data_IF_338385231279
#
_entry.id   IF_338385231279
#
_cell.length_a   1.000
_cell.length_b   1.000
_cell.length_c   1.000
_cell.angle_alpha   90.00
_cell.angle_beta   90.00
_cell.angle_gamma   90.00
#
_symmetry.space_group_name_H-M   'P 1'
#
loop_
_entity.id
_entity.type
_entity.pdbx_description
1 polymer ?
#
# COMPACT_ATOMS: atom_id res chain seq x y z
N UNK A 1 27.07 35.46 18.60
CA UNK A 1 26.04 34.75 19.78
C UNK A 1 24.99 33.82 18.56
N UNK A 2 24.94 32.33 19.50
CA UNK A 2 24.47 31.34 18.93
C UNK A 2 23.08 31.83 19.16
N UNK A 3 22.10 31.49 17.95
CA UNK A 3 20.83 31.43 18.32
C UNK A 3 20.11 30.72 19.26
N UNK A 4 18.84 31.04 19.91
CA UNK A 4 18.62 30.87 21.41
C UNK A 4 17.59 29.28 20.36
N UNK A 5 18.15 28.10 21.26
CA UNK A 5 17.46 26.95 20.76
C UNK A 5 16.06 27.16 21.08
N UNK A 6 15.18 27.04 20.31
CA UNK A 6 14.11 26.87 20.07
C UNK A 6 13.02 26.19 21.38
N UNK A 7 13.54 25.15 21.87
CA UNK A 7 12.96 24.52 22.38
C UNK A 7 13.18 24.10 23.92
N UNK A 8 13.87 24.46 24.45
CA UNK A 8 14.29 24.04 25.64
C UNK A 8 13.55 25.54 26.44
N UNK A 9 12.85 25.03 27.80
CA UNK A 9 12.44 25.39 29.07
C UNK A 9 13.73 26.64 29.88
N UNK A 10 14.18 27.63 29.54
CA UNK A 10 14.71 28.90 30.17
C UNK A 10 14.29 28.70 31.59
N UNK A 11 13.13 28.55 32.20
CA UNK A 11 12.68 28.35 33.59
C UNK A 11 13.14 27.20 34.20
N UNK A 12 13.07 26.15 33.65
CA UNK A 12 13.87 25.19 33.76
C UNK A 12 15.18 24.61 34.08
N UNK A 13 15.58 25.28 32.84
CA UNK A 13 17.69 25.61 32.79
C UNK A 13 18.11 26.49 34.26
N UNK A 14 17.25 27.44 34.32
CA UNK A 14 17.40 28.35 36.03
C UNK A 14 16.94 27.67 37.10
N UNK A 15 15.80 26.05 36.94
CA UNK A 15 15.08 25.83 38.19
C UNK A 15 14.72 26.64 39.05
N UNK A 16 13.65 28.00 38.09
CA UNK A 16 12.88 28.31 38.59
C UNK A 16 11.36 28.55 38.56
N UNK A 17 10.94 28.79 39.36
CA UNK A 17 9.31 28.69 38.79
C UNK A 17 9.12 30.02 37.37
N UNK A 18 8.11 30.29 36.41
CA UNK A 18 7.18 30.68 35.49
C UNK A 18 7.16 31.71 36.22
N UNK A 19 7.21 31.97 37.35
CA UNK A 19 6.15 33.52 38.56
C UNK A 19 7.63 34.00 38.96
N UNK A 20 8.89 33.39 39.15
CA UNK A 20 10.01 33.57 39.89
C UNK A 20 10.46 35.38 39.84
N UNK A 21 10.66 35.89 40.71
CA UNK A 21 10.96 37.64 40.91
C UNK A 21 12.51 37.86 39.83
N UNK A 22 12.97 38.64 38.92
CA UNK A 22 13.98 38.91 38.83
C UNK A 22 15.16 38.57 39.77
N UNK A 23 15.28 38.95 40.83
CA UNK A 23 16.18 38.36 41.89
C UNK A 23 16.10 37.10 42.46
N UNK A 24 15.41 36.63 41.91
CA UNK A 24 15.22 34.67 42.68
C UNK A 24 16.00 34.37 41.18
N UNK A 25 15.58 34.95 40.05
CA UNK A 25 16.45 34.14 38.90
C UNK A 25 18.24 34.80 38.68
N UNK A 26 18.41 35.71 39.25
CA UNK A 26 19.53 36.22 39.06
C UNK A 26 20.47 35.27 40.69
N UNK A 27 19.79 34.62 42.02
CA UNK A 27 20.01 33.86 42.66
C UNK A 27 20.42 32.48 42.51
N UNK A 28 19.34 32.42 41.29
CA UNK A 28 19.40 31.05 40.92
C UNK A 28 20.63 31.00 39.86
N UNK A 29 21.11 32.11 38.90
CA UNK A 29 21.79 31.99 37.88
C UNK A 29 23.46 31.80 38.76
N UNK A 30 23.54 32.48 40.20
CA UNK A 30 24.51 32.32 40.52
C UNK A 30 25.36 31.61 41.04
N UNK A 31 24.39 30.40 41.21
CA UNK A 31 24.37 29.74 42.34
C UNK A 31 24.68 28.48 41.29
N UNK A 32 23.79 28.27 40.21
CA UNK A 32 23.64 27.33 38.89
C UNK A 32 25.46 27.30 38.27
N UNK A 33 25.28 28.79 37.90
CA UNK A 33 26.81 29.02 37.43
C UNK A 33 28.15 28.73 38.21
N UNK A 34 28.18 28.61 39.25
CA UNK A 34 29.51 28.25 40.22
C UNK A 34 29.22 26.62 40.25
N UNK A 35 28.17 26.23 39.93
CA UNK A 35 28.37 24.25 40.08
C UNK A 35 28.72 24.07 38.32
N UNK A 36 28.30 24.70 37.64
CA UNK A 36 28.35 24.24 36.36
C UNK A 36 29.11 24.64 35.52
N UNK A 37 30.37 25.65 36.10
CA UNK A 37 31.21 26.60 35.49
C UNK A 37 32.09 25.57 34.46
N UNK A 38 32.49 25.51 33.79
CA UNK A 38 33.46 24.63 32.85
C UNK A 38 34.61 24.39 33.36
N UNK A 39 35.59 25.74 33.97
CA UNK A 39 36.50 25.38 34.66
C UNK A 39 36.92 24.46 35.73
N UNK A 40 35.59 24.09 36.31
CA UNK A 40 35.36 22.77 37.71
C UNK A 40 35.00 21.86 37.32
N UNK A 41 34.58 21.87 35.78
CA UNK A 41 33.92 20.38 35.25
C UNK A 41 34.40 20.43 33.83
N UNK A 42 35.65 19.08 33.75
CA UNK A 42 35.97 19.26 32.40
C UNK A 42 35.55 18.26 31.53
N UNK A 43 34.10 17.81 31.94
CA UNK A 43 32.99 17.32 30.29
C UNK A 43 32.96 18.02 29.28
N UNK A 44 32.53 17.52 28.20
CA UNK A 44 32.83 17.85 26.57
C UNK A 44 31.41 18.59 26.19
N UNK A 45 30.57 18.33 27.67
CA UNK A 45 29.03 18.84 27.25
C UNK A 45 28.87 19.85 28.29
N UNK A 46 30.09 20.50 29.17
CA UNK A 46 30.33 21.46 30.06
C UNK A 46 30.28 23.08 29.66
N UNK A 47 31.05 23.43 28.50
CA UNK A 47 30.74 24.76 27.87
C UNK A 47 29.44 25.01 27.42
N UNK A 48 28.81 23.88 27.08
CA UNK A 48 27.65 24.05 26.01
C UNK A 48 26.27 23.88 27.22
N UNK A 49 26.55 23.38 27.80
CA UNK A 49 25.58 23.49 29.39
C UNK A 49 25.86 25.16 29.85
N UNK A 50 27.01 25.36 30.05
CA UNK A 50 27.08 26.79 30.70
C UNK A 50 26.78 27.90 29.85
N UNK A 51 26.87 27.71 28.62
CA UNK A 51 26.22 28.76 27.32
C UNK A 51 25.04 29.00 27.51
N UNK A 52 23.91 27.29 27.59
CA UNK A 52 22.60 27.23 27.77
C UNK A 52 21.97 28.00 28.96
N UNK A 53 22.88 27.93 30.12
CA UNK A 53 22.39 28.69 31.46
C UNK A 53 22.42 30.24 31.41
N UNK A 54 23.96 30.75 30.72
CA UNK A 54 24.31 31.78 30.38
C UNK A 54 22.62 32.68 29.41
N UNK A 55 22.33 32.08 28.13
CA UNK A 55 21.16 32.45 27.51
C UNK A 55 20.21 32.69 28.07
N UNK A 56 19.53 31.27 29.09
CA UNK A 56 18.48 31.53 29.98
C UNK A 56 18.52 32.60 30.86
N UNK A 57 19.52 33.01 31.40
CA UNK A 57 19.64 34.36 32.32
C UNK A 57 19.49 35.53 31.07
N UNK A 58 20.02 36.01 30.59
CA UNK A 58 20.19 36.94 29.45
C UNK A 58 18.68 37.11 28.75
N UNK A 59 18.18 35.84 28.68
CA UNK A 59 16.39 35.80 28.35
C UNK A 59 15.52 36.06 29.44
N UNK A 60 15.61 35.35 30.34
CA UNK A 60 14.98 35.81 31.62
C UNK A 60 14.69 36.76 32.32
N UNK A 61 16.21 37.31 32.44
CA UNK A 61 16.50 38.59 33.32
C UNK A 61 16.10 40.11 32.97
N UNK A 62 15.85 39.95 31.32
CA UNK A 62 15.62 41.03 31.00
C UNK A 62 13.83 41.18 30.56
N UNK A 63 13.33 42.30 31.44
CA UNK A 63 11.65 42.37 31.02
C UNK A 63 11.18 42.15 29.93
N UNK A 64 11.89 43.13 28.53
CA UNK A 64 11.28 42.65 27.22
C UNK A 64 11.55 41.27 26.91
N UNK A 65 12.77 40.90 26.78
CA UNK A 65 12.90 39.73 26.44
C UNK A 65 12.55 38.54 27.09
N UNK A 66 11.95 38.31 28.32
CA UNK A 66 11.27 37.54 28.71
C UNK A 66 9.59 37.17 28.45
N UNK A 67 9.15 38.55 27.95
CA UNK A 67 7.78 38.63 27.43
C UNK A 67 8.12 38.13 26.00
N UNK A 68 8.84 38.51 25.47
CA UNK A 68 8.87 37.82 23.95
C UNK A 68 9.24 36.09 24.14
N UNK A 69 9.54 36.12 25.03
CA UNK A 69 10.56 34.22 25.29
C UNK A 69 8.78 33.46 25.81
N UNK A 70 8.01 34.00 26.39
CA UNK A 70 6.97 33.78 27.41
C UNK A 70 5.57 33.43 26.36
N UNK A 71 5.32 34.35 25.34
CA UNK A 71 4.62 34.27 24.11
C UNK A 71 5.00 33.42 22.96
N UNK A 72 6.34 33.06 23.06
CA UNK A 72 6.87 32.29 21.84
C UNK A 72 7.03 30.57 22.77
N UNK A 73 7.11 30.64 23.92
CA UNK A 73 6.92 28.94 24.73
C UNK A 73 5.45 28.74 25.15
N UNK A 74 5.11 29.60 25.14
CA UNK A 74 3.15 29.04 25.02
C UNK A 74 3.09 28.82 24.14
N UNK A 75 3.35 29.08 22.84
CA UNK A 75 2.92 28.72 21.87
C UNK A 75 3.78 27.15 21.10
N UNK A 76 4.53 27.06 21.85
CA UNK A 76 5.52 25.74 21.81
C UNK A 76 4.73 24.70 22.42
N UNK A 77 4.61 25.00 23.89
CA UNK A 77 4.37 24.04 25.20
C UNK A 77 2.53 23.55 24.81
N UNK A 78 2.10 24.63 24.04
CA UNK A 78 0.31 24.19 23.46
C UNK A 78 0.65 23.29 22.33
N UNK A 79 1.77 23.50 21.58
CA UNK A 79 2.01 22.43 20.13
C UNK A 79 2.57 21.16 20.92
N UNK A 80 3.05 21.24 22.09
CA UNK A 80 4.27 19.90 22.73
C UNK A 80 2.80 19.18 23.50
N UNK A 81 1.81 20.15 24.17
CA UNK A 81 0.86 19.48 24.83
C UNK A 81 -0.18 18.21 23.57
N UNK A 82 -0.79 19.37 22.39
CA UNK A 82 -1.36 18.74 21.61
C UNK A 82 -0.71 17.75 20.85
N UNK A 83 0.67 17.47 20.83
CA UNK A 83 1.29 16.43 20.48
C UNK A 83 1.60 15.44 20.93
N UNK A 84 1.76 15.61 22.58
CA UNK A 84 1.55 14.12 23.36
C UNK A 84 0.27 13.58 23.40
N UNK A 85 -1.19 14.53 23.38
CA UNK A 85 -2.60 14.11 23.67
C UNK A 85 -2.36 13.37 22.22
N UNK A 86 -2.36 13.77 21.11
CA UNK A 86 -2.40 13.28 19.82
C UNK A 86 -1.62 11.89 19.96
N UNK A 87 -0.33 11.73 20.55
CA UNK A 87 0.54 10.29 20.53
C UNK A 87 -0.07 9.53 21.81
N UNK A 88 -0.76 9.87 22.60
CA UNK A 88 -1.48 8.98 23.59
C UNK A 88 -2.74 8.69 22.78
N UNK A 89 -3.72 9.49 22.19
CA UNK A 89 -4.58 8.76 21.80
C UNK A 89 -4.80 7.54 20.50
N UNK A 90 -3.74 7.69 19.30
CA UNK A 90 -2.65 6.81 18.60
C UNK A 90 -2.40 5.53 19.26
N UNK A 91 -1.84 5.82 20.51
CA UNK A 91 -1.48 4.73 21.63
C UNK A 91 -2.55 4.06 22.22
N UNK A 92 -3.57 4.54 22.31
CA UNK A 92 -5.04 4.19 22.62
C UNK A 92 -5.73 3.72 21.69
N UNK A 93 -5.69 4.07 20.56
CA UNK A 93 -6.68 3.48 19.45
C UNK A 93 -5.80 2.23 18.89
N UNK A 94 -4.60 2.05 19.06
CA UNK A 94 -3.40 1.42 18.67
C UNK A 94 -3.67 -0.24 19.99
N UNK A 95 -4.12 0.35 21.06
CA UNK A 95 -4.03 -0.51 21.77
C UNK A 95 -5.78 -1.45 21.61
N UNK A 96 -7.04 -0.32 21.52
CA UNK A 96 -8.21 -0.85 20.80
C UNK A 96 -8.21 -2.01 19.89
N UNK A 97 -7.35 -1.66 18.93
CA UNK A 97 -7.41 -2.17 17.40
C UNK A 97 -6.36 -3.45 17.99
N UNK A 98 -5.92 -3.73 18.73
CA UNK A 98 -5.16 -4.95 18.98
C UNK A 98 -6.07 -5.74 20.12
N UNK A 99 -6.77 -5.07 20.69
CA UNK A 99 -7.78 -5.90 21.56
C UNK A 99 -9.00 -6.52 20.42
N UNK A 100 -9.34 -5.71 19.82
CA UNK A 100 -10.43 -6.34 18.44
C UNK A 100 -9.84 -6.95 17.84
N UNK A 101 -8.41 -6.95 17.49
CA UNK A 101 -7.98 -8.01 16.11
C UNK A 101 -7.88 -9.51 17.42
N UNK A 102 -7.24 -9.39 18.77
CA UNK A 102 -7.28 -10.32 19.76
C UNK A 102 -8.43 -11.41 20.36
N UNK A 103 -9.74 -10.20 20.49
CA UNK A 103 -11.13 -10.81 20.29
C UNK A 103 -11.64 -11.55 19.05
N UNK A 104 -11.24 -10.96 17.90
CA UNK A 104 -11.89 -11.03 16.66
C UNK A 104 -11.30 -12.59 16.19
N UNK A 105 -9.76 -13.24 16.60
CA UNK A 105 -9.26 -14.18 16.20
C UNK A 105 -9.73 -15.27 17.27
N UNK A 106 -9.97 -14.82 18.78
CA UNK A 106 -10.40 -15.66 19.57
C UNK A 106 -12.19 -15.84 19.35
N UNK A 107 -12.82 -15.23 18.86
CA UNK A 107 -14.27 -15.92 18.23
C UNK A 107 -14.24 -16.73 16.71
N UNK A 108 -13.47 -16.58 16.27
CA UNK A 108 -12.97 -17.45 14.84
C UNK A 108 -12.44 -18.74 15.28
N UNK A 109 -11.55 -18.93 16.38
CA UNK A 109 -11.49 -19.96 17.16
C UNK A 109 -12.31 -21.03 17.81
N UNK A 110 -13.50 -19.84 18.44
CA UNK A 110 -14.38 -20.42 18.95
C UNK A 110 -15.11 -21.20 17.78
N UNK A 111 -15.76 -20.88 16.72
CA UNK A 111 -16.51 -20.95 15.78
C UNK A 111 -15.34 -22.38 14.70
N UNK A 112 -14.42 -22.47 14.80
CA UNK A 112 -13.47 -23.61 14.14
C UNK A 112 -13.39 -24.66 15.67
N UNK A 113 -13.34 -24.59 16.74
CA UNK A 113 -13.94 -25.60 17.72
C UNK A 113 -15.36 -26.04 17.22
N UNK A 114 -15.93 -25.20 17.55
CA UNK A 114 -17.57 -25.62 17.30
C UNK A 114 -17.94 -26.73 16.19
N UNK A 115 -17.04 -26.09 14.97
CA UNK A 115 -16.87 -26.54 13.59
C UNK A 115 -16.90 -28.09 14.14
N UNK A 116 -15.61 -28.54 14.71
CA UNK A 116 -15.22 -29.43 15.06
C UNK A 116 -15.54 -30.68 15.46
N UNK A 117 -16.37 -30.24 16.94
CA UNK A 117 -17.06 -30.95 17.29
C UNK A 117 -18.52 -31.09 17.21
N UNK A 118 -18.93 -30.58 15.90
CA UNK A 118 -19.92 -31.25 15.03
C UNK A 118 -19.88 -31.87 14.26
N UNK A 119 -17.88 -31.57 13.40
CA UNK A 119 -17.62 -32.69 12.55
C UNK A 119 -17.52 -34.15 13.41
N UNK A 120 -16.84 -34.17 14.62
CA UNK A 120 -16.53 -35.17 15.69
C UNK A 120 -18.10 -36.43 15.89
N UNK A 121 -18.88 -35.25 16.23
CA UNK A 121 -20.62 -35.92 16.22
C UNK A 121 -20.84 -36.91 15.12
N UNK A 122 -20.72 -36.19 13.90
CA UNK A 122 -21.31 -36.65 13.01
C UNK A 122 -20.56 -38.15 12.45
N UNK A 123 -18.97 -38.10 12.39
CA UNK A 123 -18.41 -38.92 12.41
C UNK A 123 -18.61 -39.78 13.44
N UNK A 124 -19.21 -39.74 14.43
CA UNK A 124 -19.21 -40.94 15.68
C UNK A 124 -20.62 -41.20 15.22
N UNK A 125 -21.44 -40.63 14.66
CA UNK A 125 -22.79 -40.99 13.73
C UNK A 125 -22.19 -41.88 12.91
N UNK A 126 -21.81 -41.89 12.45
CA UNK A 126 -21.14 -42.36 11.08
C UNK A 126 -20.96 -43.65 11.39
N UNK A 127 -19.55 -44.01 12.20
CA UNK A 127 -19.25 -45.16 12.90
C UNK A 127 -20.23 -45.85 13.25
N UNK A 128 -21.00 -45.62 13.97
CA UNK A 128 -22.07 -46.61 14.61
C UNK A 128 -23.06 -46.98 13.40
N UNK A 129 -23.22 -46.10 12.82
CA UNK A 129 -24.20 -46.76 11.77
C UNK A 129 -23.54 -48.11 10.67
N UNK A 130 -21.67 -47.24 10.26
CA UNK A 130 -20.74 -48.63 10.04
C UNK A 130 -20.99 -49.62 10.60
N UNK A 131 -20.67 -50.11 11.91
CA UNK A 131 -20.93 -50.80 12.89
C UNK A 131 -22.22 -51.64 12.81
N UNK A 132 -23.20 -51.07 12.84
CA UNK A 132 -24.68 -51.73 12.76
C UNK A 132 -25.11 -52.10 11.94
N UNK A 133 -24.43 -51.47 10.25
CA UNK A 133 -24.45 -52.14 9.20
C UNK A 133 -23.76 -53.73 9.16
N UNK A 134 -22.41 -53.28 9.54
CA UNK A 134 -21.54 -54.26 9.50
C UNK A 134 -21.96 -55.42 10.10
N UNK A 135 -22.78 -55.57 11.57
CA UNK A 135 -23.45 -56.75 12.28
C UNK A 135 -24.46 -57.46 11.42
N UNK A 136 -25.21 -56.45 10.91
CA UNK A 136 -27.04 -56.55 10.13
C UNK A 136 -26.53 -57.87 9.42
N UNK A 137 -25.36 -57.35 8.15
CA UNK A 137 -24.99 -57.77 6.91
C UNK A 137 -24.55 -58.99 7.12
N UNK A 138 -24.09 -59.57 8.25
CA UNK A 138 -23.25 -60.85 9.34
C UNK A 138 -24.71 -61.59 9.58
N UNK A 139 -25.21 -61.48 10.03
CA UNK A 139 -26.70 -61.99 10.31
C UNK A 139 -27.64 -62.40 9.33
N UNK A 140 -27.87 -61.03 8.24
CA UNK A 140 -28.51 -61.33 6.86
C UNK A 140 -27.93 -62.43 6.32
N UNK A 141 -25.95 -62.27 5.91
CA UNK A 141 -25.54 -63.75 5.27
C UNK A 141 -25.80 -65.28 6.00
N UNK A 142 -26.03 -65.30 7.36
CA UNK A 142 -26.62 -66.36 8.31
C UNK A 142 -27.49 -66.69 7.85
N UNK A 143 -28.58 -65.85 8.16
CA UNK A 143 -30.49 -66.45 7.99
C UNK A 143 -30.33 -66.59 5.95
N UNK A 144 -29.52 -66.35 5.30
CA UNK A 144 -29.79 -66.88 4.12
C UNK A 144 -28.77 -68.36 4.03
N UNK A 145 -27.65 -68.25 4.22
CA UNK A 145 -27.24 -69.46 4.58
C UNK A 145 -28.13 -70.81 5.16
N UNK A 146 -28.73 -70.63 5.97
CA UNK A 146 -29.47 -71.51 7.12
C UNK A 146 -30.77 -71.41 6.09
N UNK A 147 -31.54 -70.43 5.69
CA UNK A 147 -32.84 -70.80 4.35
C UNK A 147 -32.27 -71.87 3.46
N UNK A 148 -30.77 -71.01 2.50
CA UNK A 148 -30.81 -72.28 1.70
C UNK A 148 -30.52 -73.94 2.22
N UNK A 149 -29.17 -74.00 3.42
CA UNK A 149 -29.98 -75.11 4.25
C UNK A 149 -31.23 -75.99 4.27
N UNK A 150 -32.24 -75.65 4.73
CA UNK A 150 -33.65 -75.99 5.04
C UNK A 150 -33.74 -76.29 3.61
N UNK A 151 -33.84 -75.30 2.62
CA UNK A 151 -34.00 -75.68 1.05
C UNK A 151 -33.34 -76.96 0.37
N UNK A 152 -32.20 -77.11 0.73
CA UNK A 152 -31.47 -78.16 0.20
C UNK A 152 -32.05 -79.56 1.09
N UNK A 153 -32.21 -79.34 2.41
CA UNK A 153 -32.64 -80.69 2.84
C UNK A 153 -34.23 -81.00 2.16
N UNK A 154 -35.24 -80.02 2.24
CA UNK A 154 -36.29 -80.82 1.08
C UNK A 154 -36.24 -81.14 -0.27
N UNK A 155 -35.37 -80.50 -0.72
CA UNK A 155 -35.24 -81.36 -2.28
C UNK A 155 -34.56 -82.69 -1.91
N UNK A 156 -33.63 -82.77 -0.45
CA UNK A 156 -32.98 -84.20 -0.92
C UNK A 156 -33.95 -85.38 -0.28
N UNK A 157 -35.63 -84.83 0.59
CA UNK A 157 -36.21 -85.64 1.34
C UNK A 157 -37.29 -86.07 0.23
N UNK A 158 -37.44 -84.77 -0.98
CA UNK A 158 -38.28 -84.94 -2.09
C UNK A 158 -37.71 -85.77 -3.19
N UNK A 159 -35.86 -86.15 -2.93
CA UNK A 159 -35.44 -87.70 -4.02
C UNK A 159 -35.44 -88.69 -3.36
N UNK A 160 -35.59 -88.63 -1.90
CA UNK A 160 -35.77 -89.57 -0.69
C UNK A 160 -37.08 -90.45 -1.21
N UNK A 161 -38.13 -89.97 -1.27
CA UNK A 161 -39.50 -90.12 -1.25
C UNK A 161 -40.01 -90.32 -2.59
N UNK A 162 -38.74 -89.90 -3.90
CA UNK A 162 -39.11 -90.47 -4.68
C UNK A 162 -38.19 -91.94 -5.12
N UNK A 163 -37.09 -91.91 -4.98
CA UNK A 163 -36.84 -93.12 -4.60
C UNK A 163 -37.27 -94.53 -3.69
N UNK A 164 -37.91 -93.93 -2.86
CA UNK A 164 -38.63 -95.08 -2.02
C UNK A 164 -40.27 -95.14 -2.70
N UNK A 165 -41.10 -94.18 -3.11
CA UNK A 165 -42.40 -93.96 -4.17
C UNK A 165 -42.28 -94.20 -5.22
N UNK A 166 -40.70 -93.91 -5.82
CA UNK A 166 -40.76 -94.29 -7.36
C UNK A 166 -41.14 -95.99 -8.10
N UNK A 167 -41.18 -95.94 -9.20
CA UNK A 167 -41.74 -96.99 -9.96
C UNK A 167 -41.08 -98.08 -9.91
N UNK A 168 -39.77 -98.16 -9.53
CA UNK A 168 -38.41 -99.15 -8.95
C UNK A 168 -39.15 -100.19 -7.70
N UNK A 169 -39.35 -98.91 -6.73
CA UNK A 169 -40.08 -99.45 -5.66
C UNK A 169 -41.45 -100.65 -5.77
N UNK A 170 -41.66 -99.82 -6.21
CA UNK A 170 -43.05 -100.97 -6.65
C UNK A 170 -43.22 -102.11 -7.54
N UNK A 171 -42.23 -101.99 -8.28
CA UNK A 171 -41.27 -103.29 -8.98
C UNK A 171 -40.40 -104.58 -8.06
N UNK A 172 -40.28 -103.67 -7.07
CA UNK A 172 -38.78 -104.45 -6.23
C UNK A 172 -40.22 -105.35 -5.07
N UNK A 173 -41.58 -104.55 -4.53
CA UNK A 173 -42.33 -104.87 -4.16
C UNK A 173 -42.29 -106.19 -3.50
N UNK A 174 -42.33 -107.13 -4.65
CA UNK A 174 -42.79 -108.83 -4.22
C UNK A 174 -41.98 -109.92 -3.78
N UNK A 175 -41.15 -109.15 -3.89
CA UNK A 175 -39.64 -110.24 -3.94
C UNK A 175 -39.02 -109.83 -2.29
N UNK A 176 -38.96 -108.13 -1.72
CA UNK A 176 -38.48 -107.53 -0.48
C UNK A 176 -39.50 -107.50 0.32
N UNK A 177 -40.89 -107.62 0.47
CA UNK A 177 -41.91 -107.05 0.96
C UNK A 177 -41.39 -105.37 1.26
N UNK A 178 -43.13 -105.26 1.13
CA UNK A 178 -43.02 -103.48 1.43
C UNK A 178 -42.96 -103.36 2.68
N UNK A 179 -42.10 -102.70 2.82
CA UNK A 179 -41.66 -101.08 4.68
C UNK A 179 -42.95 -100.66 4.90
N UNK A 180 -44.11 -101.35 5.63
CA UNK A 180 -45.19 -100.67 5.70
C UNK A 180 -44.55 -99.66 7.18
N UNK A 181 -44.43 -98.65 6.32
CA UNK A 181 -44.25 -97.30 7.44
C UNK A 181 -45.26 -97.28 8.70
N UNK A 182 -44.82 -97.14 9.52
CA UNK A 182 -45.50 -96.84 11.01
C UNK A 182 -46.38 -96.08 10.82
N UNK A 183 -47.72 -95.59 11.46
CA UNK A 183 -48.71 -94.37 11.48
C UNK A 183 -47.76 -93.30 12.48
N UNK A 184 -46.89 -94.23 13.25
CA UNK A 184 -46.17 -93.10 14.05
C UNK A 184 -44.75 -92.59 13.32
N UNK A 185 -44.27 -93.37 12.33
CA UNK A 185 -42.74 -92.52 11.60
C UNK A 185 -43.53 -91.99 10.42
N UNK A 186 -44.64 -91.63 10.00
CA UNK A 186 -45.04 -90.77 9.31
C UNK A 186 -45.51 -89.36 9.68
N UNK A 187 -46.07 -89.75 11.03
CA UNK A 187 -46.83 -88.56 12.14
C UNK A 187 -44.98 -88.21 11.81
N UNK A 188 -44.39 -88.30 12.75
CA UNK A 188 -42.72 -87.80 13.00
C UNK A 188 -42.38 -87.51 11.81
N UNK A 189 -42.37 -87.96 10.61
CA UNK A 189 -42.18 -87.03 9.63
C UNK A 189 -42.74 -86.10 9.27
N UNK A 190 -43.95 -85.96 9.02
CA UNK A 190 -45.15 -84.97 8.91
C UNK A 190 -44.68 -83.84 10.23
N UNK A 191 -44.44 -84.02 11.29
CA UNK A 191 -44.13 -82.95 12.73
C UNK A 191 -43.21 -82.52 11.95
N UNK A 192 -41.51 -82.93 10.97
CA UNK A 192 -40.22 -82.54 10.64
C UNK A 192 -40.42 -81.59 9.45
N UNK A 193 -41.23 -82.17 8.67
CA UNK A 193 -41.71 -81.28 7.59
C UNK A 193 -42.36 -79.73 8.21
N UNK A 194 -43.64 -80.21 8.74
CA UNK A 194 -44.35 -78.74 9.49
C UNK A 194 -43.31 -77.73 10.25
N UNK A 195 -42.49 -78.82 11.00
CA UNK A 195 -41.58 -77.74 11.63
C UNK A 195 -40.29 -76.75 10.67
N UNK A 196 -40.06 -77.63 9.94
CA UNK A 196 -39.29 -76.75 8.35
C UNK A 196 -39.93 -75.75 7.63
N UNK A 197 -41.30 -76.03 7.53
CA UNK A 197 -41.60 -74.75 6.92
C UNK A 197 -42.09 -73.74 7.80
N UNK A 198 -42.47 -73.88 9.20
CA UNK A 198 -42.65 -73.00 10.09
C UNK A 198 -41.26 -72.42 10.24
N UNK A 199 -40.20 -73.06 10.59
CA UNK A 199 -38.70 -72.36 10.45
C UNK A 199 -38.59 -71.90 9.29
N UNK A 200 -38.41 -72.48 8.06
CA UNK A 200 -38.03 -71.25 6.37
C UNK A 200 -39.13 -70.18 6.48
N UNK A 201 -40.75 -70.08 7.02
CA UNK A 201 -41.54 -69.17 7.05
C UNK A 201 -40.89 -67.77 8.07
N UNK A 202 -40.58 -68.33 9.76
CA UNK A 202 -39.90 -67.40 10.44
C UNK A 202 -38.75 -66.69 10.00
N UNK A 203 -38.04 -67.48 9.98
CA UNK A 203 -36.14 -67.44 8.98
C UNK A 203 -36.45 -66.49 7.92
N UNK A 204 -37.62 -66.45 7.07
CA UNK A 204 -37.82 -65.60 5.86
C UNK A 204 -38.23 -64.66 6.40
N UNK A 205 -39.15 -64.11 6.95
CA UNK A 205 -39.67 -62.91 7.69
C UNK A 205 -38.89 -62.22 8.58
N UNK A 206 -37.64 -62.73 9.39
CA UNK A 206 -36.88 -62.06 9.88
C UNK A 206 -35.89 -61.64 9.30
N UNK A 207 -35.28 -62.50 7.85
CA UNK A 207 -34.47 -61.96 6.68
C UNK A 207 -35.28 -60.14 6.27
N UNK A 208 -36.51 -60.80 5.94
CA UNK A 208 -37.13 -59.37 5.02
C UNK A 208 -37.18 -58.16 6.12
N UNK A 209 -37.09 -58.58 7.29
CA UNK A 209 -37.22 -57.40 8.54
C UNK A 209 -35.75 -56.94 8.72
N UNK A 210 -34.49 -57.69 8.86
CA UNK A 210 -33.26 -57.00 8.86
C UNK A 210 -32.98 -56.81 7.37
N UNK A 211 -33.40 -56.91 5.96
CA UNK A 211 -33.26 -56.26 4.86
C UNK A 211 -33.30 -54.80 5.15
N UNK A 212 -35.04 -54.72 5.21
CA UNK A 212 -35.03 -53.67 5.71
C UNK A 212 -34.51 -52.41 6.25
N UNK A 213 -34.29 -53.01 7.76
CA UNK A 213 -33.35 -52.93 8.82
C UNK A 213 -32.25 -52.26 7.83
N UNK A 214 -31.54 -52.97 7.48
CA UNK A 214 -29.80 -52.54 6.52
C UNK A 214 -30.10 -51.21 6.00
N UNK A 215 -30.93 -51.78 5.03
CA UNK A 215 -31.37 -50.58 3.93
C UNK A 215 -31.58 -48.59 4.56
N UNK A 216 -32.13 -49.15 5.49
CA UNK A 216 -32.66 -47.63 6.40
C UNK A 216 -31.40 -47.07 7.11
N UNK A 217 -30.37 -48.36 7.56
CA UNK A 217 -28.88 -47.36 7.93
C UNK A 217 -28.52 -47.18 7.13
N UNK A 218 -28.39 -47.56 5.79
CA UNK A 218 -27.74 -47.13 4.58
C UNK A 218 -27.58 -45.79 4.01
N UNK A 219 -29.46 -45.82 4.55
CA UNK A 219 -29.56 -44.66 3.79
C UNK A 219 -29.58 -43.05 4.85
N UNK A 220 -29.42 -43.72 6.37
CA UNK A 220 -28.87 -42.96 7.70
C UNK A 220 -27.76 -42.55 7.26
N UNK A 221 -26.36 -43.76 6.86
CA UNK A 221 -25.13 -43.56 6.82
C UNK A 221 -24.62 -42.43 5.63
N UNK A 222 -25.61 -42.53 4.17
CA UNK A 222 -25.57 -41.27 3.34
C UNK A 222 -25.71 -40.05 3.90
N UNK A 223 -26.83 -40.13 4.44
CA UNK A 223 -27.33 -38.68 5.00
C UNK A 223 -26.24 -38.08 6.06
N UNK A 224 -26.11 -39.05 6.55
CA UNK A 224 -24.54 -38.14 7.48
C UNK A 224 -23.37 -37.85 7.17
N UNK A 225 -23.05 -38.69 5.83
CA UNK A 225 -21.77 -38.43 4.61
C UNK A 225 -22.15 -37.20 3.89
N UNK A 226 -23.44 -36.75 3.94
CA UNK A 226 -23.74 -35.73 3.13
C UNK A 226 -23.49 -34.32 3.86
N UNK A 227 -23.79 -34.77 5.42
CA UNK A 227 -23.79 -33.68 6.31
C UNK A 227 -22.27 -33.65 6.63
N UNK A 228 -21.62 -34.38 6.60
CA UNK A 228 -20.16 -34.35 6.51
C UNK A 228 -19.60 -33.68 5.65
N UNK A 229 -19.59 -33.98 4.38
CA UNK A 229 -19.01 -33.40 3.00
C UNK A 229 -19.44 -31.76 3.10
N UNK A 230 -21.27 -31.13 3.44
CA UNK A 230 -21.31 -30.21 3.54
C UNK A 230 -20.71 -29.07 4.25
N UNK A 231 -20.68 -29.90 6.03
CA UNK A 231 -19.75 -29.26 6.55
C UNK A 231 -18.27 -28.77 5.99
N UNK A 232 -17.57 -29.59 5.28
CA UNK A 232 -15.80 -29.43 5.13
C UNK A 232 -16.08 -28.57 3.91
N UNK A 233 -17.11 -28.70 2.79
CA UNK A 233 -17.13 -27.76 1.70
C UNK A 233 -17.36 -26.40 2.14
N UNK A 234 -18.35 -25.71 3.38
CA UNK A 234 -18.73 -24.71 4.07
C UNK A 234 -17.35 -24.11 4.27
N UNK A 235 -16.39 -24.87 4.83
CA UNK A 235 -15.62 -24.43 6.12
C UNK A 235 -14.20 -23.96 4.31
N UNK A 236 -14.44 -24.79 3.43
CA UNK A 236 -13.53 -24.54 2.40
C UNK A 236 -14.17 -23.11 2.07
N UNK A 237 -15.27 -22.78 1.87
CA UNK A 237 -15.92 -22.03 0.72
C UNK A 237 -15.69 -20.65 1.67
N UNK A 238 -15.85 -20.79 2.76
CA UNK A 238 -15.41 -19.71 4.13
C UNK A 238 -13.85 -18.98 3.96
N UNK A 239 -13.28 -20.43 3.77
CA UNK A 239 -11.20 -20.29 3.70
C UNK A 239 -11.12 -19.38 2.54
N UNK A 240 -11.80 -19.46 1.25
CA UNK A 240 -11.36 -18.98 -0.61
C UNK A 240 -12.11 -17.56 0.09
N UNK A 241 -12.70 -17.09 0.39
CA UNK A 241 -13.62 -16.29 0.48
C UNK A 241 -12.49 -15.01 1.67
N UNK A 242 -12.15 -15.84 2.97
CA UNK A 242 -11.23 -14.63 3.10
C UNK A 242 -9.50 -14.71 2.59
N UNK A 243 -9.56 -15.74 1.79
CA UNK A 243 -8.04 -15.62 0.79
C UNK A 243 -8.43 -14.20 -0.10
N UNK A 244 -9.79 -14.48 -1.02
CA UNK A 244 -9.95 -14.03 -2.32
C UNK A 244 -10.40 -12.49 -1.68
N UNK A 245 -10.80 -12.04 -0.38
CA UNK A 245 -10.80 -10.67 0.59
C UNK A 245 -9.30 -10.38 0.62
N UNK A 246 -8.57 -10.96 0.99
CA UNK A 246 -7.21 -10.58 1.31
C UNK A 246 -6.58 -10.66 0.05
N UNK A 247 -6.49 -11.10 -0.82
CA UNK A 247 -6.20 -10.73 -2.00
C UNK A 247 -6.48 -9.98 -2.82
N UNK A 248 -7.80 -9.07 -3.20
CA UNK A 248 -8.31 -7.95 -3.47
C UNK A 248 -7.58 -6.65 -2.65
N UNK A 249 -8.30 -7.06 -1.28
CA UNK A 249 -7.07 -5.48 -0.66
C UNK A 249 -5.70 -5.54 -0.93
N UNK A 250 -4.65 -6.80 -0.94
CA UNK A 250 -3.48 -6.14 -1.15
C UNK A 250 -3.17 -5.96 -2.82
N UNK A 251 -4.13 -6.20 -3.92
CA UNK A 251 -4.27 -5.23 -5.06
C UNK A 251 -4.87 -4.24 -5.28
N UNK A 252 -6.28 -3.68 -4.26
CA UNK A 252 -6.07 -2.30 -3.71
C UNK A 252 -5.12 -1.60 -3.27
N UNK A 253 -4.06 -1.95 -2.59
CA UNK A 253 -3.04 -1.54 -1.60
C UNK A 253 -1.89 -1.21 -2.77
N UNK A 254 -1.91 -1.82 -3.49
CA UNK A 254 -1.02 -2.00 -4.63
C UNK A 254 -1.30 -0.92 -5.33
N UNK A 255 -2.54 -0.82 -6.05
CA UNK A 255 -3.37 0.15 -6.96
C UNK A 255 -3.36 1.47 -6.26
N UNK A 256 -3.15 1.83 -5.09
CA UNK A 256 -3.41 2.81 -4.51
C UNK A 256 -1.84 3.58 -4.01
N UNK A 257 -0.98 2.64 -4.06
CA UNK A 257 0.50 2.92 -3.83
C UNK A 257 1.25 3.52 -5.43
N UNK A 258 0.61 2.60 -6.27
CA UNK A 258 1.22 2.76 -7.76
C UNK A 258 0.49 4.50 -7.98
N UNK A 259 -0.76 4.70 -7.93
CA UNK A 259 -1.64 6.06 -8.03
C UNK A 259 -0.55 7.16 -7.12
N UNK A 260 -0.41 6.81 -6.25
CA UNK A 260 0.80 7.79 -5.09
C UNK A 260 2.19 8.08 -5.58
N UNK A 261 2.71 6.81 -6.05
CA UNK A 261 4.10 7.12 -6.75
C UNK A 261 3.64 8.18 -7.84
N UNK A 262 2.60 7.62 -8.67
CA UNK A 262 2.22 8.82 -10.13
C UNK A 262 2.49 10.04 -9.53
N UNK A 263 1.54 10.24 -8.44
CA UNK A 263 0.86 11.34 -8.73
C UNK A 263 2.25 12.60 -7.97
N UNK A 264 2.89 11.63 -7.04
CA UNK A 264 4.28 12.35 -6.98
C UNK A 264 5.67 12.56 -8.02
N UNK A 265 5.30 11.58 -9.06
CA UNK A 265 6.42 11.86 -10.28
C UNK A 265 5.43 12.79 -10.87
N UNK A 266 4.20 13.41 -11.27
CA UNK A 266 3.63 14.18 -11.53
C UNK A 266 3.82 15.51 -10.90
N UNK A 267 3.83 15.88 -9.94
CA UNK A 267 4.44 17.12 -8.98
C UNK A 267 5.65 17.53 -9.00
N UNK A 268 6.71 16.18 -9.48
CA UNK A 268 8.20 16.57 -9.11
C UNK A 268 8.44 16.95 -10.33
N UNK A 269 7.64 16.66 -11.62
CA UNK A 269 7.51 17.02 -13.04
C UNK A 269 7.18 18.33 -13.00
N UNK A 270 6.15 18.70 -12.60
CA UNK A 270 5.70 19.95 -12.56
C UNK A 270 6.72 21.09 -11.86
N UNK A 271 7.51 21.09 -10.99
CA UNK A 271 8.42 21.74 -10.53
C UNK A 271 9.41 21.69 -11.30
N UNK A 272 10.05 21.05 -11.69
CA UNK A 272 11.34 20.89 -12.80
C UNK A 272 10.83 21.59 -13.95
N UNK A 273 9.27 21.73 -14.53
CA UNK A 273 9.38 22.51 -15.67
C UNK A 273 8.80 23.75 -15.13
N UNK A 274 8.55 24.56 -13.71
CA UNK A 274 8.53 25.44 -13.44
C UNK A 274 9.71 26.19 -13.32
N UNK A 275 10.80 25.25 -12.71
CA UNK A 275 11.67 25.80 -12.61
C UNK A 275 12.50 26.10 -13.85
N UNK A 276 12.68 25.26 -14.89
CA UNK A 276 13.25 25.24 -16.08
C UNK A 276 12.73 26.93 -17.24
N UNK A 277 11.00 27.39 -16.40
CA UNK A 277 10.64 27.97 -17.25
C UNK A 277 11.18 29.46 -16.61
N UNK A 278 11.24 29.26 -15.07
CA UNK A 278 11.77 30.58 -14.37
C UNK A 278 13.30 31.05 -14.69
N UNK A 279 14.17 29.83 -15.21
CA UNK A 279 15.83 30.14 -15.37
C UNK A 279 15.32 30.72 -16.65
N UNK A 280 14.82 30.02 -17.77
CA UNK A 280 14.18 30.39 -19.18
C UNK A 280 14.03 31.90 -19.32
N UNK A 281 13.47 31.99 -17.60
CA UNK A 281 12.82 33.61 -18.22
C UNK A 281 13.69 34.58 -17.49
N UNK A 282 14.58 34.17 -16.82
CA UNK A 282 15.60 34.54 -16.34
C UNK A 282 16.70 35.41 -17.46
N UNK A 283 17.32 33.67 -18.19
CA UNK A 283 18.04 33.86 -19.11
C UNK A 283 17.97 35.26 -20.48
N UNK A 284 16.27 35.24 -20.62
CA UNK A 284 15.96 35.88 -21.50
C UNK A 284 15.82 37.62 -20.98
N UNK A 285 15.58 37.93 -19.73
CA UNK A 285 15.88 39.45 -18.71
C UNK A 285 16.97 39.40 -19.23
N UNK A 286 17.84 38.52 -18.72
CA UNK A 286 19.60 39.10 -18.90
C UNK A 286 20.12 39.44 -20.50
N UNK A 287 19.41 38.42 -21.24
CA UNK A 287 19.45 38.72 -23.02
C UNK A 287 19.06 40.10 -23.55
N UNK A 288 17.45 40.30 -22.71
CA UNK A 288 16.98 41.67 -23.11
C UNK A 288 18.23 43.00 -22.60
N UNK A 289 18.47 42.78 -21.12
CA UNK A 289 19.16 43.97 -20.68
C UNK A 289 20.59 43.82 -21.48
N UNK A 290 20.96 43.03 -21.65
CA UNK A 290 22.39 42.56 -22.55
C UNK A 290 22.26 43.59 -24.09
N UNK A 291 21.06 43.56 -24.59
CA UNK A 291 20.75 43.78 -25.39
C UNK A 291 20.54 45.11 -25.66
N UNK A 292 19.73 46.12 -24.36
CA UNK A 292 19.54 47.32 -24.78
C UNK A 292 20.91 48.22 -24.05
N UNK A 293 21.53 47.31 -23.28
CA UNK A 293 23.07 47.95 -23.09
C UNK A 293 23.72 48.51 -24.29
N UNK A 294 24.03 47.32 -24.93
CA UNK A 294 24.39 47.56 -26.51
C UNK A 294 23.86 48.66 -27.12
N UNK A 295 22.60 48.54 -27.08
CA UNK A 295 22.27 49.99 -28.30
C UNK A 295 22.26 50.60 -27.89
N UNK A 296 22.34 50.75 -25.77
CA UNK A 296 22.62 52.32 -25.35
C UNK A 296 23.96 52.86 -25.74
N UNK A 297 24.69 51.86 -25.76
CA UNK A 297 26.22 51.75 -26.10
C UNK A 297 26.40 52.53 -27.75
N UNK A 298 25.87 51.96 -28.44
CA UNK A 298 25.85 52.20 -29.70
C UNK A 298 25.08 53.62 -29.93
N UNK A 299 23.67 54.03 -29.85
CA UNK A 299 23.33 55.17 -28.76
C UNK A 299 24.39 56.26 -29.25
N UNK A 300 25.35 56.15 -27.70
CA UNK A 300 25.72 57.13 -26.74
C UNK A 300 26.90 57.43 -27.84
N UNK A 301 27.57 56.15 -28.44
CA UNK A 301 28.82 56.27 -29.63
C UNK A 301 28.68 57.75 -30.83
N UNK A 302 26.93 57.08 -31.49
CA UNK A 302 26.27 57.35 -32.73
C UNK A 302 26.35 59.02 -32.08
N UNK A 303 26.11 59.66 -31.23
CA UNK A 303 25.67 60.70 -30.57
C UNK A 303 27.10 61.66 -30.45
N UNK A 304 28.44 60.65 -29.74
CA UNK A 304 29.35 61.60 -29.48
C UNK A 304 29.89 61.57 -31.12
N UNK A 305 29.64 60.98 -31.98
CA UNK A 305 30.30 61.28 -33.18
C UNK A 305 29.59 62.19 -33.87
N UNK A 306 28.07 62.40 -33.88
CA UNK A 306 27.55 63.42 -34.17
C UNK A 306 27.73 64.74 -33.32
N UNK A 307 28.06 65.08 -32.42
CA UNK A 307 29.08 65.97 -31.38
C UNK A 307 29.94 66.18 -32.13
N UNK A 308 30.82 65.51 -32.62
CA UNK A 308 32.44 65.55 -33.44
C UNK A 308 32.16 66.34 -34.32
N UNK A 309 31.55 65.82 -35.20
CA UNK A 309 31.13 66.46 -36.23
C UNK A 309 30.42 67.99 -36.24
N UNK A 310 29.62 68.12 -35.33
CA UNK A 310 29.37 69.58 -34.99
C UNK A 310 30.28 70.26 -34.54
N UNK A 311 30.95 70.19 -33.86
CA UNK A 311 32.36 70.66 -33.49
C UNK A 311 32.95 70.97 -35.00
N UNK A 312 33.76 69.95 -35.91
CA UNK A 312 34.30 69.63 -36.77
C UNK A 312 33.87 70.87 -37.75
N UNK A 313 32.49 70.83 -37.63
CA UNK A 313 31.26 71.77 -38.52
C UNK A 313 31.84 73.39 -37.82
N UNK A 314 31.60 73.25 -36.98
CA UNK A 314 31.85 74.81 -36.53
C UNK A 314 33.09 75.24 -36.13
N UNK A 315 34.22 74.43 -36.49
CA UNK A 315 35.56 75.11 -36.11
C UNK A 315 35.89 75.40 -37.72
N UNK A 316 35.36 74.51 -39.05
CA UNK A 316 35.71 74.94 -40.14
C UNK A 316 34.75 76.17 -40.58
N UNK A 317 33.60 76.49 -39.61
CA UNK A 317 32.91 78.00 -40.20
C UNK A 317 33.19 78.59 -39.91
N UNK A 318 34.25 78.53 -38.46
CA UNK A 318 35.11 79.79 -37.54
C UNK A 318 35.80 79.89 -38.85
N UNK A 319 36.66 79.02 -39.29
CA UNK A 319 38.08 78.96 -39.53
C UNK A 319 37.36 79.94 -41.10
N UNK A 320 36.63 79.44 -41.68
CA UNK A 320 36.04 79.99 -42.84
C UNK A 320 35.81 81.68 -42.40
N UNK A 321 35.09 82.00 -41.50
CA UNK A 321 34.69 83.63 -41.00
C UNK A 321 36.19 83.81 -40.34
N UNK A 322 37.22 83.24 -39.95
CA UNK A 322 38.76 84.33 -39.84
C UNK A 322 39.48 84.00 -41.37
N UNK A 323 39.23 82.70 -42.14
CA UNK A 323 39.70 83.60 -43.83
C UNK A 323 38.92 84.64 -44.20
N UNK A 324 37.60 84.97 -44.41
CA UNK A 324 36.99 86.08 -44.63
C UNK A 324 37.78 87.05 -44.23
N UNK A 325 37.64 87.04 -42.84
CA UNK A 325 37.77 88.37 -42.13
C UNK A 325 39.35 88.78 -42.36
N UNK A 326 40.24 87.60 -42.80
CA UNK A 326 42.02 88.05 -42.94
C UNK A 326 42.05 88.42 -44.42
N UNK A 327 40.82 87.90 -45.41
CA UNK A 327 40.73 88.47 -46.96
C UNK A 327 40.15 89.59 -46.92
N UNK A 328 39.11 89.90 -46.22
CA UNK A 328 38.57 91.22 -46.23
C UNK A 328 39.22 92.32 -45.53
N UNK A 329 40.73 91.88 -44.75
CA UNK A 329 41.52 92.97 -44.35
C UNK A 329 42.79 92.75 -45.59
N UNK A 330 42.94 91.70 -45.98
CA UNK A 330 44.05 91.70 -47.36
C UNK A 330 43.45 92.54 -48.47
N UNK A 331 41.88 92.65 -49.03
CA UNK A 331 41.24 93.19 -49.86
C UNK A 331 41.53 94.30 -49.35
N UNK A 332 41.13 95.12 -48.05
CA UNK A 332 41.25 96.21 -47.62
C UNK A 332 42.40 97.12 -48.00
N UNK A 333 43.83 96.07 -47.81
CA UNK A 333 45.04 96.47 -48.20
C UNK A 333 45.53 96.08 -49.67
N UNK A 334 44.86 95.73 -50.38
CA UNK A 334 44.65 95.57 -51.90
C UNK A 334 44.14 96.68 -52.88
N UNK A 335 43.09 96.85 -52.00
CA UNK A 335 42.17 98.25 -52.41
C UNK A 335 43.15 99.37 -52.58
N UNK A 336 44.16 99.53 -51.97
CA UNK A 336 44.97 100.86 -51.40
C UNK A 336 45.95 100.79 -52.58
N UNK A 337 45.92 99.56 -53.61
CA UNK A 337 46.75 99.13 -55.00
C UNK A 337 46.36 98.69 -55.67
N UNK A 338 45.60 99.23 -56.40
CA UNK A 338 45.40 98.95 -58.40
C UNK A 338 44.55 99.67 -58.82
N UNK A 339 44.54 100.45 -59.93
CA UNK A 339 43.35 100.79 -61.06
C UNK A 339 43.71 99.89 -61.99
N UNK A 340 42.77 99.28 -62.83
CA UNK A 340 42.80 97.92 -63.75
C UNK A 340 43.08 98.12 -65.55
N UNK A 341 43.20 96.86 -65.77
CA UNK A 341 43.42 96.31 -66.96
C UNK A 341 43.56 94.35 -66.71
N UNK A 342 43.08 93.59 -67.82
CA UNK A 342 42.46 93.24 -69.09
C UNK A 342 42.25 92.07 -69.16
N UNK A 343 40.85 91.84 -69.56
CA UNK A 343 40.49 90.24 -70.14
C UNK A 343 41.59 89.67 -71.47
N UNK A 344 41.23 88.50 -71.36
CA UNK A 344 41.86 87.66 -72.05
C UNK A 344 41.65 85.90 -72.34
N UNK A 345 41.00 85.26 -73.13
CA UNK A 345 40.22 84.37 -73.12
C UNK A 345 41.58 83.00 -73.56
N UNK A 346 41.14 81.80 -73.13
CA UNK A 346 41.17 80.41 -74.41
C UNK A 346 41.62 79.71 -73.83
N UNK A 347 40.62 78.25 -73.14
CA UNK A 347 40.40 76.87 -73.64
C UNK A 347 41.65 75.86 -72.87
N UNK A 348 40.69 74.69 -72.47
CA UNK A 348 41.06 73.40 -72.74
C UNK A 348 42.34 72.63 -71.28
N UNK A 349 41.47 71.73 -71.00
CA UNK A 349 42.12 70.43 -70.97
C UNK A 349 41.02 69.50 -70.37
N UNK A 350 40.97 68.37 -70.73
CA UNK A 350 39.87 67.48 -70.55
C UNK A 350 40.88 66.21 -69.97
N UNK A 351 39.68 65.25 -68.85
CA UNK A 351 40.40 63.20 -68.92
C UNK A 351 41.23 63.72 -67.37
N UNK A 352 40.48 62.63 -66.58
CA UNK A 352 40.48 61.20 -66.84
C UNK A 352 39.12 60.56 -65.95
N UNK A 353 38.36 59.58 -66.69
CA UNK A 353 37.68 59.25 -65.97
C UNK A 353 38.18 58.12 -64.82
N UNK A 354 36.90 57.61 -63.75
CA UNK A 354 36.24 55.99 -64.26
C UNK A 354 37.15 55.26 -63.41
N UNK A 355 37.05 54.62 -62.23
CA UNK A 355 37.42 54.37 -61.70
C UNK A 355 36.86 53.95 -59.89
N UNK A 356 36.32 53.65 -58.94
CA UNK A 356 36.52 51.90 -58.99
C UNK A 356 34.94 52.45 -57.50
N UNK A 357 33.89 51.52 -58.13
CA UNK A 357 32.94 50.93 -57.24
C UNK A 357 33.65 50.01 -56.90
N UNK A 358 33.26 49.34 -55.86
CA UNK A 358 33.17 48.02 -55.36
C UNK A 358 32.18 47.93 -54.00
N UNK A 359 30.75 47.23 -54.42
CA UNK A 359 29.92 46.51 -53.97
C UNK A 359 30.63 45.46 -52.82
N UNK A 360 30.77 45.39 -51.75
CA UNK A 360 30.66 44.60 -50.60
C UNK A 360 29.81 44.26 -50.24
N UNK A 361 29.10 43.04 -50.43
CA UNK A 361 27.91 42.67 -49.81
C UNK A 361 28.22 41.95 -48.49
N UNK A 362 26.78 42.20 -47.57
CA UNK A 362 26.60 41.49 -46.51
C UNK A 362 24.56 41.59 -46.99
#
# INVERSE_FOLDING_TARGET
MAPAEPNVDYYAVLAVSNDATIEDVTKSYRKLAKIRHPDKNLNDDSTAVFQLLQNAYETIGDPTKRREYDLRWSGIRDSLRAKQESDWRQAEAAQAEKKRATEARAKEQEKDIARQERLRRLEQFRWKYDDEIFELSRAIRKLVADLKRLQDQDVEDSRKEKERNGWWAYLASPILGKVKETDEQKQAREKTRLHRLASKSIKGSELKEKETRLQRLQDALQNVNDKIAAEKKKAEDEKRKVEDEARARRVRLEQEARDQAMHEVRERLAKAQKERAEWAAKVAREAQAARETQEAQDRAWMAEAAERRRREAEERAQALRQAEEAARKARKTRNDRSEPATKTTVTLFKDALRSSVPAAEW
#
